data_IF_306223956709
#
_entry.id   IF_306223956709
#
_cell.length_a   1.000
_cell.length_b   1.000
_cell.length_c   1.000
_cell.angle_alpha   90.00
_cell.angle_beta   90.00
_cell.angle_gamma   90.00
#
_symmetry.space_group_name_H-M   'P 1'
#
loop_
_entity.id
_entity.type
_entity.pdbx_description
1 polymer ?
#
# COMPACT_ATOMS: atom_id res chain seq x y z
N UNK A 1 -51.87 -18.70 45.99
CA UNK A 1 -52.97 -17.82 44.95
C UNK A 1 -52.77 -16.60 44.40
N UNK A 2 -51.45 -17.02 43.14
CA UNK A 2 -50.88 -16.06 42.59
C UNK A 2 -50.24 -16.51 41.07
N UNK A 3 -51.47 -16.72 40.27
CA UNK A 3 -51.01 -17.76 38.90
C UNK A 3 -49.85 -16.85 38.30
N UNK A 4 -48.77 -16.89 38.25
CA UNK A 4 -48.26 -16.36 36.69
C UNK A 4 -47.42 -16.93 35.78
N UNK A 5 -48.56 -17.62 35.03
CA UNK A 5 -48.66 -18.53 34.15
C UNK A 5 -46.99 -17.35 33.02
N UNK A 6 -46.20 -17.60 33.03
CA UNK A 6 -45.28 -17.29 31.96
C UNK A 6 -45.48 -17.76 30.71
N UNK A 7 -45.78 -17.43 29.52
CA UNK A 7 -45.93 -18.11 28.29
C UNK A 7 -45.25 -18.97 27.76
N UNK A 8 -44.54 -19.93 27.27
CA UNK A 8 -43.63 -20.35 26.87
C UNK A 8 -43.05 -19.94 25.53
N UNK A 9 -43.88 -18.65 24.87
CA UNK A 9 -43.38 -17.97 23.75
C UNK A 9 -42.26 -16.96 23.98
N UNK A 10 -41.80 -16.73 24.90
CA UNK A 10 -41.09 -15.60 25.25
C UNK A 10 -39.48 -16.15 25.21
N UNK A 11 -39.10 -17.43 25.27
CA UNK A 11 -37.87 -18.15 25.44
C UNK A 11 -37.64 -18.13 23.68
N UNK A 12 -38.90 -18.78 22.96
CA UNK A 12 -38.49 -19.18 21.50
C UNK A 12 -38.21 -18.09 20.86
N UNK A 13 -38.60 -16.68 20.79
CA UNK A 13 -38.01 -15.35 20.14
C UNK A 13 -36.39 -15.34 20.58
N UNK A 14 -35.86 -15.12 21.77
CA UNK A 14 -34.60 -14.79 22.07
C UNK A 14 -33.75 -15.84 21.24
N UNK A 15 -34.02 -16.65 20.75
CA UNK A 15 -32.74 -18.05 19.74
C UNK A 15 -33.23 -17.61 18.99
N UNK A 16 -34.11 -17.19 18.11
CA UNK A 16 -34.26 -17.00 16.36
C UNK A 16 -33.51 -15.13 16.03
N UNK A 17 -32.99 -14.46 16.85
CA UNK A 17 -32.36 -13.76 16.52
C UNK A 17 -30.71 -13.33 16.65
N UNK A 18 -30.17 -14.36 16.43
CA UNK A 18 -28.60 -14.98 16.74
C UNK A 18 -28.44 -15.68 15.51
N UNK A 19 -29.70 -16.34 14.46
CA UNK A 19 -28.71 -17.06 13.60
C UNK A 19 -28.60 -15.82 12.26
N UNK A 20 -29.33 -14.60 12.43
CA UNK A 20 -28.84 -13.79 11.43
C UNK A 20 -27.99 -12.37 11.89
N UNK A 21 -26.67 -13.30 12.33
CA UNK A 21 -25.83 -11.86 12.05
C UNK A 21 -25.31 -11.79 10.82
N UNK A 22 -25.41 -10.64 10.29
CA UNK A 22 -24.74 -10.82 8.77
C UNK A 22 -23.50 -11.01 8.92
N UNK A 23 -22.91 -11.93 8.27
CA UNK A 23 -21.25 -12.65 8.31
C UNK A 23 -20.65 -11.60 7.97
N UNK A 24 -20.06 -10.90 8.99
CA UNK A 24 -18.78 -10.06 8.60
C UNK A 24 -17.56 -10.41 7.94
N UNK A 25 -18.05 -11.60 7.63
CA UNK A 25 -16.96 -12.60 6.53
C UNK A 25 -16.99 -12.21 4.78
N UNK A 26 -17.36 -10.99 5.04
CA UNK A 26 -16.77 -10.76 3.83
C UNK A 26 -15.24 -10.99 3.46
N UNK A 27 -14.88 -11.47 2.13
CA UNK A 27 -13.84 -11.68 1.98
C UNK A 27 -13.63 -10.41 1.45
N UNK A 28 -12.99 -9.46 2.23
CA UNK A 28 -12.36 -8.41 1.85
C UNK A 28 -11.34 -8.78 1.00
N UNK A 29 -11.47 -8.75 -0.14
CA UNK A 29 -10.15 -9.63 -1.09
C UNK A 29 -8.48 -9.66 -0.41
N UNK A 30 -7.97 -10.56 0.18
CA UNK A 30 -6.98 -9.84 0.56
C UNK A 30 -6.14 -9.44 -0.11
N UNK A 31 -5.48 -7.67 -0.10
CA UNK A 31 -4.93 -7.46 -0.68
C UNK A 31 -3.79 -8.00 -0.91
N UNK A 32 -2.78 -8.43 -2.22
CA UNK A 32 -1.65 -8.99 -2.22
C UNK A 32 -0.80 -8.56 -0.91
N UNK A 33 -0.60 -9.28 -0.09
CA UNK A 33 -0.08 -8.94 0.89
C UNK A 33 2.22 -9.08 0.34
N UNK A 34 2.19 -7.57 -0.06
CA UNK A 34 3.33 -7.08 -0.14
C UNK A 34 4.23 -7.18 0.83
N UNK A 35 5.21 -7.81 0.48
CA UNK A 35 6.19 -8.28 1.57
C UNK A 35 6.58 -7.14 1.89
N UNK A 36 6.47 -7.10 3.11
CA UNK A 36 7.20 -5.96 4.37
C UNK A 36 8.62 -5.56 4.32
N UNK A 37 9.00 -4.94 3.49
CA UNK A 37 10.07 -4.91 3.36
C UNK A 37 10.86 -4.26 2.15
N UNK A 38 10.34 -2.90 2.30
CA UNK A 38 11.42 -1.19 1.43
C UNK A 38 10.67 -1.39 -0.29
N UNK A 39 10.73 0.07 -0.41
CA UNK A 39 10.27 0.10 -1.94
C UNK A 39 11.38 0.16 -2.59
N UNK A 40 11.77 -0.78 -3.90
CA UNK A 40 13.31 -1.27 -4.66
C UNK A 40 13.34 0.45 -4.87
N UNK A 41 14.25 1.01 -4.34
CA UNK A 41 15.09 1.83 -5.67
C UNK A 41 16.04 1.89 -6.43
N UNK A 42 16.00 2.28 -8.02
CA UNK A 42 16.49 2.13 -8.78
C UNK A 42 17.55 3.40 -9.02
N UNK A 43 18.79 2.58 -9.75
CA UNK A 43 19.59 3.96 -10.50
C UNK A 43 19.15 4.07 -11.67
N UNK A 44 19.46 5.54 -12.13
CA UNK A 44 19.15 6.37 -13.15
C UNK A 44 19.25 4.97 -14.30
N UNK A 45 20.28 4.32 -14.36
CA UNK A 45 20.78 3.55 -15.26
C UNK A 45 20.23 2.07 -15.68
N UNK A 46 19.56 1.57 -13.89
CA UNK A 46 19.15 0.48 -14.12
C UNK A 46 17.52 0.47 -14.26
N UNK A 47 16.75 1.52 -14.31
CA UNK A 47 15.51 2.25 -14.73
C UNK A 47 15.80 2.67 -16.14
N UNK A 48 16.52 2.97 -16.74
CA UNK A 48 16.47 3.15 -18.13
C UNK A 48 16.45 1.96 -18.88
N UNK A 49 17.27 1.19 -18.43
CA UNK A 49 16.94 -0.36 -18.59
C UNK A 49 16.21 -1.48 -18.47
N UNK A 50 15.37 -0.94 -17.38
CA UNK A 50 14.67 -1.80 -17.26
C UNK A 50 13.13 -1.28 -18.01
N UNK A 51 12.84 -0.18 -18.11
CA UNK A 51 12.21 0.71 -18.84
C UNK A 51 12.29 0.58 -20.83
N UNK A 52 13.40 -0.14 -21.12
CA UNK A 52 13.49 -1.15 -22.13
C UNK A 52 13.16 -2.32 -22.74
N UNK A 53 13.07 -3.12 -21.28
CA UNK A 53 12.82 -4.71 -21.45
C UNK A 53 11.32 -4.36 -21.16
N UNK A 54 10.81 -3.96 -20.02
CA UNK A 54 9.50 -3.91 -19.70
C UNK A 54 8.92 -2.67 -19.49
N UNK A 55 8.32 -1.87 -20.26
CA UNK A 55 7.67 -0.65 -21.00
C UNK A 55 6.87 -0.32 -19.67
N UNK A 56 7.59 0.22 -18.53
CA UNK A 56 6.41 0.96 -17.19
C UNK A 56 7.55 2.23 -16.96
N UNK A 57 6.82 3.28 -16.33
CA UNK A 57 6.88 4.83 -16.37
C UNK A 57 8.36 4.75 -15.07
N UNK A 58 9.16 5.70 -15.41
CA UNK A 58 10.23 6.22 -14.17
C UNK A 58 9.37 7.08 -13.33
N UNK A 59 9.56 6.69 -12.38
CA UNK A 59 8.80 8.08 -11.30
C UNK A 59 10.54 8.71 -10.45
N UNK A 60 10.81 9.94 -10.64
CA UNK A 60 11.72 10.64 -10.54
C UNK A 60 11.27 11.16 -8.77
N UNK A 61 11.99 10.69 -7.98
CA UNK A 61 12.19 11.64 -6.72
C UNK A 61 13.37 12.22 -6.12
N UNK A 62 13.03 13.85 -6.78
CA UNK A 62 14.16 14.90 -6.56
C UNK A 62 14.29 15.01 -5.12
N UNK A 63 15.67 15.62 -4.88
CA UNK A 63 16.03 15.58 -3.32
C UNK A 63 17.33 16.04 -3.33
N UNK A 64 17.45 17.24 -2.15
CA UNK A 64 18.82 17.23 -1.61
C UNK A 64 19.39 16.38 -0.28
N UNK A 65 20.34 16.68 0.02
CA UNK A 65 21.08 16.25 0.95
C UNK A 65 20.67 17.05 2.38
N UNK A 66 20.41 18.08 2.36
CA UNK A 66 20.00 18.88 3.22
C UNK A 66 18.47 19.67 3.34
N UNK A 67 17.63 18.47 2.59
CA UNK A 67 16.17 19.01 2.52
C UNK A 67 15.19 18.27 3.83
N UNK A 68 14.92 18.53 4.66
CA UNK A 68 14.15 18.15 5.72
C UNK A 68 13.21 17.26 5.45
N UNK A 69 12.12 18.31 4.20
CA UNK A 69 11.04 17.65 3.92
C UNK A 69 11.22 16.51 3.21
N UNK A 70 11.99 16.11 1.83
CA UNK A 70 12.57 15.18 1.49
C UNK A 70 12.61 13.85 2.36
N UNK A 71 13.13 14.28 4.06
CA UNK A 71 13.91 13.05 4.80
C UNK A 71 12.55 12.59 5.42
N UNK A 72 11.39 13.68 5.79
CA UNK A 72 10.35 13.14 6.34
C UNK A 72 9.20 12.32 5.10
N UNK A 73 9.46 12.87 4.24
CA UNK A 73 8.66 12.10 2.91
C UNK A 73 9.05 10.51 3.09
N UNK A 74 10.36 10.35 2.91
CA UNK A 74 11.09 9.17 2.95
C UNK A 74 10.65 8.61 4.32
N UNK A 75 10.51 8.43 5.16
CA UNK A 75 10.45 8.27 6.26
C UNK A 75 9.05 7.93 6.50
N UNK A 76 8.07 8.78 6.03
CA UNK A 76 6.56 8.11 6.43
C UNK A 76 6.03 7.94 5.04
N UNK A 77 5.64 8.26 3.99
CA UNK A 77 5.00 8.31 2.57
C UNK A 77 5.84 7.06 1.96
N UNK A 78 6.99 6.95 1.22
CA UNK A 78 7.61 6.28 0.31
C UNK A 78 8.20 4.50 1.67
N UNK A 79 8.00 4.65 2.74
CA UNK A 79 7.70 3.52 3.76
C UNK A 79 6.17 3.56 4.26
N UNK A 80 5.24 4.07 3.77
CA UNK A 80 3.40 3.91 3.37
C UNK A 80 3.45 2.09 2.81
N UNK A 81 2.88 1.20 3.21
CA UNK A 81 3.00 -0.08 2.97
C UNK A 81 2.30 0.20 1.01
N UNK A 82 1.18 0.66 1.33
CA UNK A 82 0.34 0.84 0.11
C UNK A 82 0.69 1.91 -0.47
N UNK A 83 1.49 2.93 -0.25
CA UNK A 83 2.30 3.65 -1.60
C UNK A 83 3.53 3.24 -2.00
N UNK A 84 4.46 2.25 -1.53
CA UNK A 84 5.13 1.12 -1.34
C UNK A 84 4.73 0.62 -2.99
N UNK A 85 3.84 0.07 -2.42
CA UNK A 85 2.45 -1.07 -3.39
C UNK A 85 2.61 -0.63 -4.91
N UNK A 86 1.99 0.52 -4.75
CA UNK A 86 1.51 1.20 -6.16
C UNK A 86 3.09 1.78 -6.82
N UNK A 87 3.62 2.26 -6.31
CA UNK A 87 5.40 2.36 -6.78
C UNK A 87 5.93 1.59 -7.41
N UNK A 88 5.60 0.17 -6.89
CA UNK A 88 6.47 -1.02 -7.49
C UNK A 88 5.77 -1.83 -8.33
N UNK A 89 4.17 -1.32 -8.66
CA UNK A 89 3.67 -1.88 -9.35
C UNK A 89 3.23 -1.34 -10.56
N UNK A 90 3.60 -0.06 -10.49
CA UNK A 90 3.52 1.16 -11.66
C UNK A 90 4.47 1.76 -12.17
N UNK A 91 5.49 1.58 -11.36
CA UNK A 91 6.90 2.61 -11.99
C UNK A 91 8.16 1.78 -11.48
N UNK A 92 8.78 2.44 -12.23
CA UNK A 92 10.56 2.22 -11.75
C UNK A 92 10.86 3.77 -11.11
N UNK A 93 10.98 3.04 -9.69
CA UNK A 93 11.26 4.62 -8.71
C UNK A 93 12.84 5.01 -8.68
N UNK A 94 13.11 6.03 -8.98
CA UNK A 94 14.44 6.41 -8.78
C UNK A 94 14.94 7.50 -7.85
N UNK A 95 15.51 7.70 -6.86
CA UNK A 95 16.39 8.92 -6.33
C UNK A 95 17.05 9.23 -6.87
N UNK A 96 16.91 11.11 -6.95
CA UNK A 96 17.89 11.59 -8.09
C UNK A 96 18.15 13.45 -7.01
N UNK A 97 19.43 12.97 -6.64
CA UNK A 97 20.24 14.14 -5.72
C UNK A 97 20.28 15.43 -7.29
N UNK A 98 19.30 16.22 -6.75
CA UNK A 98 19.45 17.48 -7.88
C UNK A 98 21.17 18.19 -7.42
N UNK A 99 21.91 18.07 -6.49
CA UNK A 99 22.79 18.72 -6.40
C UNK A 99 23.99 18.18 -6.89
N UNK A 100 24.03 16.74 -7.46
CA UNK A 100 24.94 15.79 -8.05
C UNK A 100 25.66 16.64 -9.25
N UNK A 101 26.55 16.34 -9.35
CA UNK A 101 26.98 16.54 -10.75
C UNK A 101 27.32 15.42 -11.67
N UNK A 102 26.67 14.48 -11.52
CA UNK A 102 27.24 13.10 -12.09
C UNK A 102 26.07 13.32 -13.69
N UNK A 103 26.46 13.30 -14.83
CA UNK A 103 25.98 13.48 -16.19
C UNK A 103 24.86 12.02 -15.89
N UNK A 104 23.70 12.33 -16.35
CA UNK A 104 22.99 10.65 -17.06
C UNK A 104 22.69 10.70 -18.15
N UNK A 105 22.53 9.21 -18.72
CA UNK A 105 21.98 9.27 -20.31
C UNK A 105 20.54 8.98 -20.06
N UNK A 106 19.74 9.47 -21.02
CA UNK A 106 18.63 8.80 -21.57
C UNK A 106 18.14 9.05 -22.93
N UNK A 107 18.08 7.54 -23.53
CA UNK A 107 17.75 7.37 -24.91
C UNK A 107 18.59 7.35 -25.64
N UNK A 108 20.16 7.60 -25.05
CA UNK A 108 21.01 7.68 -26.26
C UNK A 108 21.71 9.10 -26.15
N UNK A 109 20.86 10.41 -25.49
CA UNK A 109 21.01 11.97 -25.05
C UNK A 109 21.72 12.27 -23.62
#
# INVERSE_FOLDING_TARGET
>A
MKKLLIPAAVVAVGLLAFAFRPSLDSPVAAAPQVEEGSLKWYTWEEAVAAAQKKPKKIFVDVYTQWCGWCKRMDKTTFNHPEVAKYLSEHFYPVKFDAEQKKEIQWNGH
#
